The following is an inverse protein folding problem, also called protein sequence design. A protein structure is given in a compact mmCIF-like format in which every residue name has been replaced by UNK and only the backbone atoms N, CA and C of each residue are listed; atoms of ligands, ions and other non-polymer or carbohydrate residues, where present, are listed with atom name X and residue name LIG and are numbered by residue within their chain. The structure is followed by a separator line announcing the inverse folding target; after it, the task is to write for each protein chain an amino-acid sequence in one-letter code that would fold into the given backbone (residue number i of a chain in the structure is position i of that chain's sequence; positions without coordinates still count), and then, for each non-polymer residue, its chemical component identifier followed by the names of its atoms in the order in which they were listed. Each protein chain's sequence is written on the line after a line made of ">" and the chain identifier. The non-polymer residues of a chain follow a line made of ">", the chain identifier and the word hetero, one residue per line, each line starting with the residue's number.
data_IF_906893307336
#
_entry.id   IF_906893307336
#
_cell.length_a   1.000
_cell.length_b   1.000
_cell.length_c   1.000
_cell.angle_alpha   90.00
_cell.angle_beta   90.00
_cell.angle_gamma   90.00
#
_symmetry.space_group_name_H-M   'P 1'
#
loop_
_entity.id
_entity.type
_entity.pdbx_description
1 polymer ?
#
# COMPACT_ATOMS: atom_id res chain seq x y z
N UNK A 1 9.81 20.91 -6.13
CA UNK A 1 11.33 20.92 -6.33
C UNK A 1 11.30 20.99 -7.89
N UNK A 2 12.49 21.09 -8.42
CA UNK A 2 13.05 20.65 -10.04
C UNK A 2 13.73 19.21 -9.57
N UNK A 3 13.29 18.11 -10.07
CA UNK A 3 13.84 16.68 -9.72
C UNK A 3 14.13 15.88 -10.90
N UNK A 4 15.65 15.72 -11.41
CA UNK A 4 15.93 15.22 -12.15
C UNK A 4 16.82 14.20 -11.68
N UNK A 5 16.47 12.44 -12.64
CA UNK A 5 17.05 11.47 -11.95
C UNK A 5 17.72 10.95 -13.57
N UNK A 6 18.55 10.19 -12.69
CA UNK A 6 19.03 9.15 -14.14
C UNK A 6 18.40 7.78 -14.41
N UNK A 7 17.82 7.36 -15.66
CA UNK A 7 17.21 6.64 -16.18
C UNK A 7 17.65 5.26 -15.55
N UNK A 8 18.85 5.16 -14.97
CA UNK A 8 19.28 3.76 -14.61
C UNK A 8 18.95 4.22 -12.95
N UNK A 9 17.95 4.44 -12.60
CA UNK A 9 17.65 4.65 -11.10
C UNK A 9 16.37 3.70 -10.58
N UNK A 10 17.23 2.56 -10.20
CA UNK A 10 16.20 1.30 -10.10
C UNK A 10 15.82 1.40 -8.58
N UNK A 11 15.97 2.09 -7.31
CA UNK A 11 15.37 2.47 -6.51
C UNK A 11 15.50 4.17 -5.85
N UNK A 12 14.16 4.69 -5.51
CA UNK A 12 13.83 5.79 -4.81
C UNK A 12 13.27 5.90 -3.66
N UNK A 13 13.97 6.61 -2.57
CA UNK A 13 13.28 6.42 -0.65
C UNK A 13 13.53 7.91 -0.86
N UNK A 14 12.43 8.52 -0.11
CA UNK A 14 12.08 10.36 -0.21
C UNK A 14 11.33 9.57 1.31
N UNK A 15 12.05 10.88 2.39
CA UNK A 15 12.02 10.73 3.41
C UNK A 15 11.40 12.20 3.76
N UNK A 16 10.69 12.15 4.55
CA UNK A 16 9.98 13.66 4.41
C UNK A 16 9.99 14.82 3.46
N UNK A 17 8.60 15.13 2.90
CA UNK A 17 8.70 16.34 1.95
C UNK A 17 6.76 16.09 1.32
N UNK A 18 6.98 17.55 0.62
CA UNK A 18 5.38 17.55 0.10
C UNK A 18 5.58 17.08 -1.19
N UNK A 19 4.69 16.46 -1.99
CA UNK A 19 4.27 15.55 -2.78
C UNK A 19 3.52 16.11 -3.96
N UNK A 20 3.98 16.75 -5.39
CA UNK A 20 2.99 17.37 -5.97
C UNK A 20 2.40 16.18 -6.87
N UNK A 21 1.71 16.64 -7.64
CA UNK A 21 1.09 15.25 -8.81
C UNK A 21 2.28 15.21 -9.86
N UNK A 22 3.02 16.17 -9.66
CA UNK A 22 4.23 16.79 -11.08
C UNK A 22 5.37 15.85 -10.42
N UNK A 23 5.25 16.16 -8.75
CA UNK A 23 6.73 14.87 -8.71
C UNK A 23 6.50 13.42 -8.79
N UNK A 24 4.76 13.18 -8.28
CA UNK A 24 4.90 11.64 -8.74
C UNK A 24 4.98 11.30 -10.17
N UNK A 25 4.43 12.04 -11.33
CA UNK A 25 4.13 11.83 -12.69
C UNK A 25 5.97 11.78 -12.93
N UNK A 26 7.42 12.84 -12.16
CA UNK A 26 8.35 12.06 -12.50
C UNK A 26 9.06 10.48 -11.89
N UNK A 27 8.51 10.35 -10.85
CA UNK A 27 8.75 9.34 -10.53
C UNK A 27 8.26 8.47 -11.13
N UNK A 28 6.84 8.43 -11.63
CA UNK A 28 5.73 7.23 -12.39
C UNK A 28 6.90 7.13 -13.73
N UNK A 29 6.93 8.07 -14.12
CA UNK A 29 8.24 8.17 -15.54
C UNK A 29 9.39 7.60 -15.63
N UNK A 30 9.91 6.98 -13.98
CA UNK A 30 11.36 6.27 -14.04
C UNK A 30 11.45 4.93 -14.82
N UNK A 31 12.34 4.69 -15.92
CA UNK A 31 11.74 3.51 -16.89
C UNK A 31 12.81 2.52 -16.13
N UNK A 32 13.31 2.22 -15.13
CA UNK A 32 13.90 1.22 -14.51
C UNK A 32 13.30 1.57 -12.79
N UNK A 33 12.65 2.27 -12.79
CA UNK A 33 12.57 2.64 -10.93
C UNK A 33 11.32 1.16 -10.39
N UNK A 34 12.30 0.24 -9.96
CA UNK A 34 11.79 -1.06 -9.31
C UNK A 34 11.49 -1.19 -7.94
N UNK A 35 11.77 0.02 -6.98
CA UNK A 35 11.63 0.04 -5.66
C UNK A 35 11.34 1.39 -5.49
N UNK A 36 9.97 1.86 -4.82
CA UNK A 36 9.89 3.00 -4.22
C UNK A 36 9.63 2.98 -3.07
N UNK A 37 10.14 4.02 -2.24
CA UNK A 37 9.94 4.07 -0.64
C UNK A 37 9.84 5.77 -0.32
N UNK A 38 8.65 5.88 0.37
CA UNK A 38 7.87 6.62 0.64
C UNK A 38 7.96 7.22 2.26
N UNK A 39 8.55 7.96 2.71
CA UNK A 39 8.57 7.64 4.32
C UNK A 39 8.36 9.25 4.90
N UNK A 40 7.09 9.69 5.77
CA UNK A 40 6.76 11.12 6.54
C UNK A 40 6.35 11.74 5.58
N UNK A 41 6.09 11.57 4.58
CA UNK A 41 5.83 12.28 2.94
C UNK A 41 3.94 12.77 3.01
N UNK A 42 3.86 13.99 2.53
CA UNK A 42 2.33 14.33 2.69
C UNK A 42 2.38 14.21 0.84
N UNK A 43 1.10 14.21 0.92
CA UNK A 43 0.40 14.27 -0.48
C UNK A 43 -0.46 15.92 -0.97
N UNK A 44 -0.61 16.70 -2.03
CA UNK A 44 -0.95 17.75 -1.73
C UNK A 44 -2.07 17.23 -1.96
N UNK A 45 -3.48 17.68 -1.23
CA UNK A 45 -4.81 17.77 -0.97
C UNK A 45 -5.06 16.52 -0.22
N UNK A 46 -3.97 15.45 0.40
CA UNK A 46 -4.04 14.10 0.71
C UNK A 46 -4.26 13.30 -0.48
N UNK A 47 -4.30 13.21 -1.66
CA UNK A 47 -4.61 12.62 -3.07
C UNK A 47 -3.29 12.61 -3.70
N UNK A 48 -3.18 10.99 -4.35
CA UNK A 48 -2.32 10.55 -5.00
C UNK A 48 -3.63 9.50 -6.22
N UNK A 49 -3.27 10.27 -7.62
CA UNK A 49 -4.22 10.02 -8.41
C UNK A 49 -3.05 9.12 -9.18
N UNK A 50 -2.69 7.98 -9.30
CA UNK A 50 -2.02 7.19 -10.62
C UNK A 50 -2.73 7.23 -11.76
N UNK A 51 -1.56 7.36 -12.71
CA UNK A 51 -2.02 7.14 -14.52
C UNK A 51 -1.67 6.20 -15.67
N UNK A 52 -2.22 6.40 -16.11
CA UNK A 52 -1.65 5.30 -16.86
C UNK A 52 -1.03 5.30 -17.89
N UNK A 53 0.35 4.22 -18.30
CA UNK A 53 1.51 4.58 -18.18
C UNK A 53 2.71 4.33 -17.11
N UNK A 54 2.14 4.86 -15.96
CA UNK A 54 3.25 5.33 -14.78
C UNK A 54 3.75 4.45 -13.99
N UNK A 55 4.77 3.94 -13.79
CA UNK A 55 5.28 2.67 -12.68
C UNK A 55 5.20 1.82 -13.13
N UNK A 56 5.38 1.60 -14.45
CA UNK A 56 5.63 0.25 -15.58
C UNK A 56 6.68 -0.83 -14.84
N UNK A 57 7.79 -0.68 -13.83
CA UNK A 57 8.75 -1.50 -13.63
C UNK A 57 8.73 -1.37 -12.22
N UNK A 58 8.17 -0.84 -11.15
CA UNK A 58 7.55 -1.08 -9.98
C UNK A 58 7.29 -2.31 -9.16
N UNK A 59 8.14 -3.17 -8.49
CA UNK A 59 7.81 -3.98 -7.81
C UNK A 59 7.59 -3.90 -6.18
N UNK A 60 8.28 -2.84 -5.57
CA UNK A 60 7.87 -2.63 -4.39
C UNK A 60 7.57 -1.33 -3.79
N UNK A 61 6.73 -1.27 -3.15
CA UNK A 61 5.90 0.22 -2.45
C UNK A 61 6.16 0.10 -1.25
N UNK A 62 6.19 0.98 -0.79
CA UNK A 62 6.29 1.17 0.68
C UNK A 62 5.97 2.81 0.81
N UNK A 63 4.81 2.52 2.12
CA UNK A 63 4.43 3.86 2.39
C UNK A 63 4.21 4.10 3.77
N UNK A 64 5.37 4.69 4.55
CA UNK A 64 5.37 4.86 5.74
C UNK A 64 5.07 5.85 6.16
N UNK A 65 3.91 6.05 7.20
CA UNK A 65 3.50 7.35 8.09
C UNK A 65 3.35 8.90 7.24
N UNK A 66 2.40 8.05 5.86
CA UNK A 66 2.04 9.07 4.54
C UNK A 66 0.42 9.79 5.20
N UNK A 67 0.81 11.07 4.85
CA UNK A 67 -0.88 12.19 4.92
C UNK A 67 -1.91 11.74 3.65
N UNK A 68 -1.84 10.43 3.20
CA UNK A 68 -2.59 9.62 2.08
C UNK A 68 -4.04 9.84 2.36
N UNK A 69 -5.10 10.76 2.04
CA UNK A 69 -7.13 10.69 2.41
C UNK A 69 -7.24 9.42 1.42
N UNK A 70 -6.96 9.33 0.05
CA UNK A 70 -7.54 9.12 -1.22
C UNK A 70 -6.64 8.49 -2.09
N UNK A 71 -6.47 7.90 -2.65
CA UNK A 71 -5.65 6.67 -3.71
C UNK A 71 -6.42 6.53 -4.37
N UNK A 72 -6.35 6.74 -5.48
CA UNK A 72 -7.14 5.89 -6.85
C UNK A 72 -5.97 5.54 -7.64
N UNK A 73 -6.28 4.70 -7.75
CA UNK A 73 -5.49 3.59 -8.62
C UNK A 73 -6.64 2.92 -9.63
N UNK A 74 -6.06 2.35 -10.86
CA UNK A 74 -6.47 1.47 -11.77
C UNK A 74 -5.20 0.14 -12.08
N UNK A 75 -6.28 -1.05 -12.09
CA UNK A 75 -4.95 -2.40 -12.02
C UNK A 75 -3.87 -2.39 -13.34
N UNK A 76 -4.43 -1.28 -14.31
CA UNK A 76 -2.91 -1.55 -15.20
C UNK A 76 -2.09 -0.42 -14.73
N UNK A 77 -2.05 0.35 -13.79
CA UNK A 77 -0.97 1.50 -13.51
C UNK A 77 0.34 1.01 -12.41
N UNK A 78 0.22 -0.60 -12.12
CA UNK A 78 1.10 -1.16 -11.61
C UNK A 78 1.53 -2.41 -11.86
N UNK A 79 1.18 -2.90 -13.18
CA UNK A 79 1.67 -3.91 -13.93
C UNK A 79 2.51 -4.96 -13.13
N UNK A 80 3.42 -4.59 -12.61
CA UNK A 80 4.60 -5.31 -12.22
C UNK A 80 4.50 -5.46 -10.63
N UNK A 81 3.59 -4.81 -9.63
CA UNK A 81 4.10 -4.80 -8.84
C UNK A 81 3.40 -6.00 -7.50
N UNK A 82 4.81 -6.16 -7.07
CA UNK A 82 4.73 -8.05 -6.21
C UNK A 82 4.18 -7.57 -4.78
N UNK A 83 5.11 -6.51 -4.19
CA UNK A 83 4.86 -5.91 -2.89
C UNK A 83 4.31 -4.63 -2.50
N UNK A 84 3.27 -4.39 -1.51
CA UNK A 84 2.78 -3.27 -0.99
C UNK A 84 3.18 -3.26 0.78
N UNK A 85 3.77 -2.34 1.01
CA UNK A 85 3.75 -2.36 2.52
C UNK A 85 3.14 -0.97 3.48
N UNK A 86 2.59 -0.88 4.02
CA UNK A 86 1.82 0.25 4.69
C UNK A 86 2.38 -0.16 6.03
N UNK A 87 3.07 0.92 6.40
CA UNK A 87 3.21 1.29 7.78
C UNK A 87 3.02 2.68 8.48
N UNK A 88 2.49 2.64 9.34
CA UNK A 88 2.04 3.86 9.99
C UNK A 88 1.04 4.37 9.85
N UNK A 89 -0.20 3.83 8.93
CA UNK A 89 -0.65 4.06 7.62
C UNK A 89 -2.22 4.41 8.50
N UNK A 90 -2.54 5.63 9.33
CA UNK A 90 -3.36 5.90 10.12
C UNK A 90 -4.68 6.85 9.66
N UNK A 91 -4.61 7.01 8.45
CA UNK A 91 -5.46 8.01 7.15
C UNK A 91 -6.76 7.20 6.95
N UNK A 92 -7.86 7.83 6.58
CA UNK A 92 -9.03 7.17 5.92
C UNK A 92 -9.53 6.51 4.73
N UNK A 93 -8.66 6.35 4.16
CA UNK A 93 -8.76 5.13 2.84
C UNK A 93 -8.50 3.99 3.18
N UNK A 94 -9.21 3.21 2.98
CA UNK A 94 -9.12 1.60 2.15
C UNK A 94 -7.91 1.65 1.13
N UNK A 95 -7.07 0.07 1.08
CA UNK A 95 -6.68 -0.14 0.05
C UNK A 95 -7.64 -0.11 -1.53
N UNK A 96 -7.31 0.74 -2.43
CA UNK A 96 -8.17 0.43 -3.46
C UNK A 96 -8.36 -1.11 -4.10
N UNK A 97 -9.53 -1.56 -4.50
CA UNK A 97 -9.52 -2.73 -4.66
C UNK A 97 -8.97 -3.21 -6.17
N UNK A 98 -8.33 -2.56 -6.66
CA UNK A 98 -8.16 -2.32 -7.94
C UNK A 98 -6.54 -2.68 -7.78
N UNK A 99 -5.93 -2.31 -6.78
CA UNK A 99 -4.36 -2.96 -5.94
C UNK A 99 -4.35 -4.34 -6.05
N UNK A 100 -5.38 -5.45 -5.39
CA UNK A 100 -5.72 -6.58 -5.08
C UNK A 100 -6.28 -7.22 -6.21
N UNK A 101 -6.26 -6.40 -7.33
CA UNK A 101 -6.64 -6.99 -8.97
C UNK A 101 -5.62 -6.50 -9.62
N UNK A 102 -4.41 -6.45 -8.93
CA UNK A 102 -2.76 -6.52 -9.79
C UNK A 102 -2.65 -8.28 -9.73
N UNK A 103 -1.91 -8.53 -10.63
CA UNK A 103 -2.02 -10.48 -11.06
C UNK A 103 -0.23 -10.64 -10.85
N UNK A 104 0.44 -9.80 -10.66
CA UNK A 104 1.97 -9.72 -9.99
C UNK A 104 1.74 -9.74 -8.21
N UNK A 105 1.06 -8.99 -7.88
CA UNK A 105 1.02 -8.95 -6.41
C UNK A 105 1.02 -10.42 -5.54
N UNK A 106 2.08 -10.17 -4.82
CA UNK A 106 2.58 -11.38 -4.15
C UNK A 106 2.40 -10.88 -2.20
N UNK A 107 2.22 -10.03 -2.09
CA UNK A 107 1.82 -9.64 -0.75
C UNK A 107 1.26 -8.29 -0.56
N UNK A 108 0.70 -7.87 0.46
CA UNK A 108 0.51 -7.04 1.35
C UNK A 108 0.81 -6.87 2.66
N UNK A 109 2.22 -6.10 2.94
CA UNK A 109 2.49 -6.06 4.34
C UNK A 109 1.65 -4.73 5.35
N UNK A 110 1.21 -5.00 6.41
CA UNK A 110 0.41 -4.07 7.29
C UNK A 110 1.17 -4.01 8.71
N UNK A 111 1.74 -2.93 8.83
CA UNK A 111 2.10 -2.22 10.39
C UNK A 111 1.43 -1.06 11.59
N UNK A 112 0.96 -1.36 12.20
CA UNK A 112 0.56 -0.62 12.76
C UNK A 112 -0.65 0.80 11.94
N UNK A 113 -1.27 -0.34 10.95
CA UNK A 113 -2.21 0.65 10.30
C UNK A 113 -3.68 0.74 11.07
N UNK A 114 -4.54 1.51 10.55
CA UNK A 114 -6.24 1.96 10.69
C UNK A 114 -7.12 0.54 10.39
N UNK A 115 -7.94 0.60 11.53
CA UNK A 115 -9.11 -0.37 11.40
C UNK A 115 -9.63 -0.83 10.00
N UNK A 116 -9.73 0.51 8.96
CA UNK A 116 -10.29 0.54 7.59
C UNK A 116 -9.49 -0.10 6.56
N UNK A 117 -7.90 0.21 6.91
CA UNK A 117 -6.80 -0.68 6.40
C UNK A 117 -6.92 -2.02 6.10
N UNK A 118 -7.00 -2.19 7.57
CA UNK A 118 -6.85 -4.17 7.89
C UNK A 118 -7.79 -4.27 7.06
N UNK A 119 -9.01 -4.34 7.45
CA UNK A 119 -10.68 -4.68 6.99
C UNK A 119 -10.25 -4.52 5.97
N UNK A 120 -9.77 -3.69 4.97
CA UNK A 120 -9.84 -3.40 3.09
C UNK A 120 -9.05 -4.53 2.85
N UNK A 121 -7.50 -4.88 3.47
CA UNK A 121 -6.99 -5.74 3.14
C UNK A 121 -7.23 -7.15 3.38
N UNK A 122 -8.40 -7.70 4.00
CA UNK A 122 -8.88 -8.69 4.61
C UNK A 122 -10.09 -9.08 3.70
N UNK A 123 -10.81 -8.16 3.47
CA UNK A 123 -12.28 -8.23 2.46
C UNK A 123 -11.94 -8.64 1.34
N UNK A 124 -12.32 -10.10 1.39
CA UNK A 124 -12.82 -11.55 -0.06
C UNK A 124 -14.15 -10.64 -0.60
N UNK A 125 -13.79 -10.81 -1.53
CA UNK A 125 -15.44 -10.14 -2.03
C UNK A 125 -16.58 -11.58 -2.16
N UNK A 126 -17.08 -11.42 -1.78
CA UNK A 126 -18.44 -12.73 -1.64
C UNK A 126 -18.48 -12.91 -2.66
N UNK A 127 -17.81 -13.63 -3.56
CA UNK A 127 -18.28 -14.09 -5.13
C UNK A 127 -18.56 -15.72 -4.58
N UNK A 128 -20.14 -16.27 -4.65
CA UNK A 128 -20.31 -17.30 -5.18
C UNK A 128 -18.89 -18.79 -4.70
N UNK A 129 -19.17 -20.05 -3.71
CA UNK A 129 -19.07 -21.29 -4.09
C UNK A 129 -17.92 -21.81 -2.86
N UNK A 130 -16.83 -21.25 -2.75
CA UNK A 130 -15.95 -22.29 -2.21
C UNK A 130 -14.95 -21.40 -1.50
N UNK A 131 -15.63 -21.18 -0.26
CA UNK A 131 -15.40 -20.68 0.84
C UNK A 131 -15.49 -21.68 2.17
N UNK A 132 -13.71 -22.37 1.93
CA UNK A 132 -13.81 -22.71 2.97
C UNK A 132 -12.31 -24.08 4.02
N UNK A 133 -11.67 -23.21 2.33
CA UNK A 133 -9.95 -23.65 2.97
C UNK A 133 -8.99 -22.99 3.25
N UNK A 134 -9.22 -21.69 2.50
CA UNK A 134 -7.95 -20.23 2.42
C UNK A 134 -7.93 -19.53 3.61
N UNK A 135 -9.05 -18.85 3.77
CA UNK A 135 -9.49 -17.89 4.45
C UNK A 135 -8.77 -18.10 6.02
N UNK A 136 -9.60 -19.15 6.66
CA UNK A 136 -9.65 -19.55 7.88
C UNK A 136 -8.55 -19.79 8.68
N UNK A 137 -7.32 -20.53 8.14
CA UNK A 137 -6.04 -20.53 8.37
C UNK A 137 -5.31 -19.40 9.27
N UNK A 138 -5.68 -18.66 8.81
CA UNK A 138 -4.70 -16.99 9.10
C UNK A 138 -5.39 -16.33 9.71
N UNK A 139 -6.80 -15.96 10.19
CA UNK A 139 -7.03 -15.30 11.39
C UNK A 139 -7.00 -15.38 12.43
N UNK A 140 -6.84 -17.26 12.87
CA UNK A 140 -6.74 -17.28 14.39
C UNK A 140 -5.15 -17.61 14.92
N UNK A 141 -4.69 -16.86 13.99
CA UNK A 141 -2.81 -16.36 14.88
C UNK A 141 -2.57 -15.32 15.44
N UNK A 142 -4.17 -13.88 14.70
CA UNK A 142 -3.89 -12.80 15.35
C UNK A 142 -4.73 -12.06 15.97
N UNK A 143 -5.94 -13.61 16.37
CA UNK A 143 -6.83 -13.06 17.08
C UNK A 143 -6.63 -13.32 18.46
N UNK A 144 -5.59 -14.28 18.82
CA UNK A 144 -5.04 -14.75 20.32
C UNK A 144 -4.79 -13.91 20.91
N UNK A 145 -4.09 -12.67 20.61
CA UNK A 145 -3.49 -11.91 21.72
C UNK A 145 -4.18 -10.63 21.92
N UNK A 146 -5.40 -10.25 21.98
CA UNK A 146 -5.96 -9.23 22.49
C UNK A 146 -6.86 -9.18 23.01
N UNK A 147 -7.37 -9.88 24.26
CA UNK A 147 -9.31 -10.36 25.06
C UNK A 147 -8.75 -8.77 26.21
N UNK A 148 -8.12 -8.05 26.29
CA UNK A 148 -7.77 -6.40 26.76
C UNK A 148 -7.29 -5.91 26.41
N UNK A 149 -8.23 -4.88 25.78
CA UNK A 149 -8.65 -3.28 26.53
C UNK A 149 -9.34 -1.86 25.82
N UNK A 150 -10.72 -2.17 25.90
CA UNK A 150 -11.70 -0.96 25.94
C UNK A 150 -10.63 0.45 27.05
N UNK A 151 -9.78 0.67 26.56
CA UNK A 151 -9.64 2.02 26.96
C UNK A 151 -8.18 3.22 25.80
N UNK A 152 -8.76 3.71 24.67
CA UNK A 152 -8.51 4.47 24.33
C UNK A 152 -6.64 5.00 24.56
N UNK A 153 -5.52 3.64 23.81
CA UNK A 153 -4.26 3.74 23.56
C UNK A 153 -4.06 3.01 22.10
N UNK A 154 -3.31 3.97 21.26
CA UNK A 154 -2.82 3.36 20.02
C UNK A 154 -2.58 1.67 19.97
N UNK A 155 -2.35 0.89 18.85
CA UNK A 155 -2.17 -0.61 19.42
C UNK A 155 -1.42 -0.31 18.67
N UNK A 156 -0.13 -0.50 19.54
CA UNK A 156 1.82 -1.05 19.62
C UNK A 156 1.67 -2.69 18.62
N UNK A 157 2.26 -2.35 17.74
CA UNK A 157 2.80 -3.66 16.89
C UNK A 157 1.94 -5.04 16.41
N UNK A 158 0.98 -4.83 15.71
CA UNK A 158 0.18 -5.74 15.34
C UNK A 158 0.63 -5.53 13.48
N UNK A 159 1.88 -6.55 12.96
CA UNK A 159 1.91 -6.41 11.49
C UNK A 159 1.27 -7.65 11.02
N UNK A 160 0.53 -7.91 9.80
CA UNK A 160 -0.52 -8.48 9.13
C UNK A 160 0.30 -8.62 7.91
N UNK A 161 0.77 -9.94 7.78
CA UNK A 161 0.92 -10.53 6.33
C UNK A 161 -0.28 -11.22 5.52
N UNK A 162 -0.54 -10.70 4.33
CA UNK A 162 -1.43 -10.96 3.22
C UNK A 162 -1.01 -11.32 2.12
N UNK A 163 -0.77 -12.73 1.80
CA UNK A 163 -0.42 -13.41 0.61
C UNK A 163 -0.96 -14.06 -0.34
N UNK A 164 -0.69 -13.16 -1.86
CA UNK A 164 -1.51 -14.18 -2.82
C UNK A 164 -0.44 -15.20 -3.50
N UNK A 165 -1.18 -16.05 -3.99
CA UNK A 165 -0.80 -17.38 -4.40
C UNK A 165 -0.29 -17.35 -6.32
#
# INVERSE_FOLDING_TARGET
>A
MNLSFSSSLKQLTLVEGSLSRKEMKIFGSLPNLEVLKLRRTAFFSQKWITNAGEFLQLKYLLLENIALAHWRVDRTHFPNLEHLVLENFYNFGEIPDEIREIPTLRSIKLNGCGGSVLTSAIDVKRNNGDWEMMAFKFLLLTLELDQHDLEGRCLIGNTINVYFD
#
